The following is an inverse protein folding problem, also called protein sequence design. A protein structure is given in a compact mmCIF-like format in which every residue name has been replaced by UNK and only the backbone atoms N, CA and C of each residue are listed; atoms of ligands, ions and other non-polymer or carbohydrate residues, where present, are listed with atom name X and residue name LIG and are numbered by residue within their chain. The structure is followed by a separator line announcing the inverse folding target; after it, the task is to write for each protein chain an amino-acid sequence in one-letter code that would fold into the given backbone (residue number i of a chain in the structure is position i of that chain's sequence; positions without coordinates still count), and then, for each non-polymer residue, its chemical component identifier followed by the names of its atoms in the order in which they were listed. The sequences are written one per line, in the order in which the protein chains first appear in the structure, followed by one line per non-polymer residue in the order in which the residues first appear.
data_IF_752970532312
#
_entry.id   IF_752970532312
#
_cell.length_a   1.000
_cell.length_b   1.000
_cell.length_c   1.000
_cell.angle_alpha   90.00
_cell.angle_beta   90.00
_cell.angle_gamma   90.00
#
_symmetry.space_group_name_H-M   'P 1'
#
loop_
_entity.id
_entity.type
_entity.pdbx_description
1 polymer ?
#
# COMPACT_ATOMS: atom_id res chain seq x y z
N UNK A 1 -18.62 -20.68 -13.07
CA UNK A 1 -17.67 -20.22 -13.79
C UNK A 1 -16.74 -20.08 -13.00
N UNK A 2 -15.65 -20.39 -12.12
CA UNK A 2 -15.14 -20.16 -10.58
C UNK A 2 -14.14 -20.75 -10.31
N UNK A 3 -12.99 -20.14 -11.14
CA UNK A 3 -11.71 -21.01 -11.61
C UNK A 3 -10.52 -20.56 -10.89
N UNK A 4 -10.72 -18.58 -10.74
CA UNK A 4 -9.75 -17.95 -10.42
C UNK A 4 -9.50 -17.70 -9.16
N UNK A 5 -10.95 -18.30 -8.32
CA UNK A 5 -10.78 -17.70 -6.60
C UNK A 5 -9.46 -18.68 -5.97
N UNK A 6 -9.44 -20.12 -6.31
CA UNK A 6 -8.50 -21.11 -6.21
C UNK A 6 -7.35 -20.60 -6.30
N UNK A 7 -6.80 -20.05 -7.14
CA UNK A 7 -5.34 -19.90 -7.26
C UNK A 7 -4.37 -19.18 -6.94
N UNK A 8 -5.85 -18.32 -6.19
CA UNK A 8 -5.07 -17.12 -4.94
C UNK A 8 -5.16 -17.33 -3.84
N UNK A 9 -5.74 -18.57 -2.97
CA UNK A 9 -5.72 -19.13 -1.81
C UNK A 9 -4.49 -19.55 -0.93
N UNK A 10 -3.18 -19.94 -2.09
CA UNK A 10 -1.74 -20.69 -1.34
C UNK A 10 -0.83 -19.63 -1.94
N UNK A 11 -1.14 -18.47 -2.82
CA UNK A 11 -0.18 -17.57 -2.37
C UNK A 11 0.14 -16.50 -1.13
N UNK A 12 1.60 -16.21 -0.89
CA UNK A 12 2.51 -15.93 0.34
C UNK A 12 1.89 -14.56 0.43
N UNK A 13 1.46 -14.02 1.63
CA UNK A 13 2.33 -12.85 2.15
C UNK A 13 4.06 -12.59 1.95
N UNK A 14 4.58 -11.83 1.14
CA UNK A 14 6.06 -11.82 1.44
C UNK A 14 6.65 -10.43 1.72
N UNK A 15 7.37 -10.58 2.60
CA UNK A 15 7.74 -9.35 3.84
C UNK A 15 8.95 -9.47 3.44
N UNK A 16 9.98 -7.90 2.43
CA UNK A 16 11.44 -7.67 2.38
C UNK A 16 12.01 -7.32 3.67
N UNK A 17 12.68 -7.74 4.20
CA UNK A 17 13.34 -7.15 5.55
C UNK A 17 14.91 -6.65 5.09
N UNK A 18 15.72 -5.83 5.65
CA UNK A 18 16.63 -4.97 5.68
C UNK A 18 17.79 -4.66 6.72
N UNK A 19 17.11 -5.61 8.14
CA UNK A 19 17.54 -5.03 9.55
C UNK A 19 17.80 -3.70 9.87
N UNK A 20 16.76 -3.14 9.24
CA UNK A 20 16.48 -1.63 9.66
C UNK A 20 15.67 -1.68 11.31
N UNK A 21 15.60 -0.95 12.33
CA UNK A 21 15.53 -0.47 13.36
C UNK A 21 13.48 -0.78 13.18
N UNK A 22 12.95 -0.62 11.85
CA UNK A 22 11.74 -0.99 12.00
C UNK A 22 11.39 -2.32 11.72
N UNK A 23 12.06 -3.22 11.33
CA UNK A 23 12.15 -4.55 11.28
C UNK A 23 11.06 -5.37 11.42
N UNK A 24 10.99 -5.19 12.73
CA UNK A 24 9.90 -6.15 13.59
C UNK A 24 9.07 -5.42 13.41
N UNK A 25 8.60 -4.24 13.61
CA UNK A 25 7.20 -3.72 13.04
C UNK A 25 6.65 -4.22 11.39
N UNK A 26 7.20 -4.46 10.69
CA UNK A 26 7.32 -4.51 9.17
C UNK A 26 6.89 -6.09 9.49
N UNK A 27 7.64 -6.46 10.11
CA UNK A 27 7.29 -8.00 10.48
C UNK A 27 6.02 -8.45 10.63
N UNK A 28 5.66 -7.62 11.80
CA UNK A 28 4.53 -8.01 12.20
C UNK A 28 3.20 -7.54 12.19
N UNK A 29 3.34 -6.46 10.92
CA UNK A 29 2.12 -6.00 9.85
C UNK A 29 2.31 -7.12 8.98
N UNK A 30 3.35 -7.84 8.67
CA UNK A 30 3.11 -8.68 7.11
C UNK A 30 2.49 -9.99 8.16
N UNK A 31 2.83 -10.31 9.18
CA UNK A 31 2.10 -11.62 10.18
C UNK A 31 0.78 -11.11 10.10
N UNK A 32 0.23 -9.87 10.44
CA UNK A 32 -1.09 -10.00 10.93
C UNK A 32 -1.95 -9.87 9.43
N UNK A 33 -1.18 -9.24 8.22
CA UNK A 33 -1.54 -9.23 6.95
C UNK A 33 -1.92 -11.07 6.36
N UNK A 34 -0.98 -11.83 6.86
CA UNK A 34 -0.98 -13.28 6.32
C UNK A 34 -2.11 -13.67 6.92
N UNK A 35 -2.10 -13.85 8.31
CA UNK A 35 -3.37 -14.38 9.85
C UNK A 35 -4.83 -14.08 9.03
N UNK A 36 -5.09 -12.65 8.57
CA UNK A 36 -6.04 -11.88 8.39
C UNK A 36 -6.32 -12.84 6.54
N UNK A 37 -5.11 -12.98 5.69
CA UNK A 37 -5.48 -13.52 4.23
C UNK A 37 -5.81 -14.67 4.62
N UNK A 38 -5.47 -15.57 5.64
CA UNK A 38 -5.14 -17.17 6.05
C UNK A 38 -4.27 -17.44 4.78
N UNK A 39 -2.95 -16.89 4.81
CA UNK A 39 -1.76 -16.73 3.84
C UNK A 39 -0.70 -17.41 4.52
N UNK A 40 0.32 -18.38 3.78
CA UNK A 40 1.62 -18.43 4.13
C UNK A 40 2.10 -17.19 4.34
N UNK A 41 3.11 -16.64 5.44
CA UNK A 41 4.46 -15.88 5.27
C UNK A 41 5.51 -16.33 4.96
N UNK A 42 6.10 -15.46 3.87
CA UNK A 42 7.63 -15.83 3.58
C UNK A 42 8.05 -14.54 3.96
N UNK A 43 9.03 -14.90 4.72
CA UNK A 43 10.45 -13.42 5.53
C UNK A 43 11.41 -13.30 4.62
N UNK A 44 11.53 -12.82 3.64
CA UNK A 44 12.63 -12.79 2.71
C UNK A 44 13.60 -11.72 2.72
N UNK A 45 14.84 -11.23 2.74
CA UNK A 45 16.39 -11.09 2.68
C UNK A 45 16.66 -10.94 1.36
N UNK A 46 17.41 -9.67 1.03
CA UNK A 46 18.43 -9.71 -0.52
C UNK A 46 19.45 -9.40 0.42
N UNK A 47 20.49 -10.09 0.08
CA UNK A 47 21.72 -10.30 0.51
C UNK A 47 22.13 -9.56 -1.06
N UNK A 48 22.83 -8.32 -0.76
CA UNK A 48 23.34 -7.32 -2.15
C UNK A 48 24.79 -8.22 -2.48
N UNK A 49 25.42 -9.36 -1.67
CA UNK A 49 26.85 -9.52 -2.28
C UNK A 49 27.67 -8.89 -2.88
N UNK A 50 28.19 -9.11 -4.40
CA UNK A 50 29.12 -8.31 -4.96
C UNK A 50 28.65 -7.48 -5.88
N UNK A 51 27.25 -7.19 -5.83
CA UNK A 51 26.00 -6.35 -6.89
C UNK A 51 25.90 -5.36 -5.66
N UNK A 52 27.13 -4.25 -5.80
CA UNK A 52 26.87 -3.60 -4.92
C UNK A 52 27.03 -2.13 -5.81
N UNK A 53 25.59 -2.20 -6.57
CA UNK A 53 25.70 -0.80 -7.68
C UNK A 53 25.77 0.34 -6.89
N UNK A 54 25.02 0.67 -6.38
CA UNK A 54 25.50 2.07 -5.09
C UNK A 54 26.27 2.34 -4.80
N UNK A 55 26.37 0.85 -3.97
CA UNK A 55 27.11 0.96 -3.02
C UNK A 55 28.80 0.48 -2.59
N UNK A 56 29.56 1.04 -3.56
CA UNK A 56 30.66 1.14 -4.53
C UNK A 56 31.35 1.58 -3.71
N UNK A 57 31.82 1.91 -2.53
CA UNK A 57 33.03 3.15 -1.89
C UNK A 57 32.13 3.43 -0.84
N UNK A 58 31.22 2.80 0.12
CA UNK A 58 31.01 3.16 1.20
C UNK A 58 30.39 2.13 2.12
N UNK A 59 31.64 1.35 2.99
CA UNK A 59 30.65 0.63 4.46
C UNK A 59 31.02 -0.93 3.60
N UNK A 60 31.44 -1.72 5.12
CA UNK A 60 31.80 -3.47 4.67
C UNK A 60 30.71 -4.15 4.42
N UNK A 61 30.31 -4.91 3.13
CA UNK A 61 29.40 -5.70 3.03
C UNK A 61 29.05 -6.57 3.97
N UNK A 62 27.58 -6.55 4.51
CA UNK A 62 27.29 -7.15 5.71
C UNK A 62 27.75 -8.71 5.71
N UNK A 63 27.68 -9.63 6.41
CA UNK A 63 28.27 -11.07 5.85
C UNK A 63 27.15 -11.40 6.17
N UNK A 64 27.03 -12.57 5.11
CA UNK A 64 25.76 -13.42 4.84
C UNK A 64 25.36 -14.60 6.01
N UNK A 65 26.34 -14.71 7.36
CA UNK A 65 25.42 -15.31 8.64
C UNK A 65 25.14 -13.89 9.09
N UNK A 66 24.68 -12.53 8.55
CA UNK A 66 24.17 -11.41 9.94
C UNK A 66 22.74 -11.64 9.12
N UNK A 67 22.66 -11.89 7.85
CA UNK A 67 21.30 -11.87 7.13
C UNK A 67 20.75 -13.12 7.43
N UNK A 68 21.23 -14.24 7.46
CA UNK A 68 20.55 -15.73 8.08
C UNK A 68 20.05 -15.49 9.56
N UNK A 69 20.79 -14.65 10.09
CA UNK A 69 20.52 -14.22 12.03
C UNK A 69 19.32 -13.68 11.94
N UNK A 70 19.16 -12.58 11.07
CA UNK A 70 18.30 -11.54 10.85
C UNK A 70 17.18 -12.23 10.42
N UNK A 71 16.69 -13.35 9.60
CA UNK A 71 15.95 -14.22 8.96
C UNK A 71 15.21 -15.34 9.77
N UNK A 72 16.50 -16.14 10.57
CA UNK A 72 15.92 -16.56 12.32
C UNK A 72 15.28 -15.95 13.33
N UNK A 73 16.02 -15.00 13.33
CA UNK A 73 15.53 -13.84 14.55
C UNK A 73 14.02 -13.44 14.60
N UNK A 74 13.73 -12.83 12.82
CA UNK A 74 12.35 -12.86 12.58
C UNK A 74 11.24 -14.09 12.47
N UNK A 75 11.15 -14.94 12.29
CA UNK A 75 10.63 -16.19 12.25
C UNK A 75 10.45 -16.82 13.23
N UNK A 76 11.23 -16.89 14.37
CA UNK A 76 11.19 -17.11 15.81
C UNK A 76 10.34 -15.73 16.42
N UNK A 77 10.24 -14.88 15.98
CA UNK A 77 9.31 -13.56 16.85
C UNK A 77 7.65 -14.22 15.99
N UNK A 78 8.25 -14.45 14.85
CA UNK A 78 6.37 -14.97 14.27
C UNK A 78 5.92 -15.94 14.61
N UNK A 79 7.03 -16.84 15.29
CA UNK A 79 6.39 -18.16 15.65
C UNK A 79 5.71 -18.19 16.81
N UNK A 80 6.38 -17.43 17.85
CA UNK A 80 5.84 -17.07 19.22
C UNK A 80 4.57 -16.22 19.03
N UNK A 81 4.64 -15.24 18.27
CA UNK A 81 3.20 -14.79 18.19
C UNK A 81 1.91 -15.02 17.71
N UNK A 82 2.08 -15.76 16.13
CA UNK A 82 1.66 -16.41 15.21
C UNK A 82 1.75 -18.02 15.09
N UNK A 83 1.48 -18.93 16.48
CA UNK A 83 2.16 -20.37 16.01
C UNK A 83 1.51 -21.05 15.15
N UNK A 84 0.09 -20.84 14.58
CA UNK A 84 -0.74 -21.52 13.33
C UNK A 84 -0.37 -20.70 12.40
N UNK A 85 0.41 -19.96 12.16
CA UNK A 85 0.92 -19.29 10.68
C UNK A 85 1.70 -20.00 10.15
N UNK A 86 2.03 -20.76 8.82
CA UNK A 86 2.94 -20.93 8.09
C UNK A 86 3.76 -19.91 7.46
N UNK A 87 5.17 -19.69 8.32
CA UNK A 87 5.95 -18.92 8.20
C UNK A 87 7.39 -19.71 7.23
N UNK A 88 7.75 -19.37 6.61
CA UNK A 88 9.70 -19.35 5.57
C UNK A 88 10.15 -18.29 5.65
N UNK A 89 11.16 -18.65 5.70
CA UNK A 89 12.42 -17.46 5.19
C UNK A 89 12.99 -17.94 3.92
N UNK A 90 13.58 -16.99 3.69
CA UNK A 90 14.81 -16.57 2.06
C UNK A 90 15.15 -15.94 2.24
N UNK A 91 16.65 -16.33 1.78
CA UNK A 91 17.72 -15.60 1.34
C UNK A 91 17.79 -15.49 0.11
N UNK A 92 17.78 -14.72 -0.39
CA UNK A 92 18.21 -14.46 -2.43
C UNK A 92 19.25 -13.38 -2.28
N UNK A 93 19.99 -13.57 -3.43
CA UNK A 93 21.47 -13.11 -3.75
C UNK A 93 20.54 -11.82 -4.72
N UNK A 94 21.24 -10.84 -4.83
CA UNK A 94 21.47 -9.74 -5.94
C UNK A 94 20.80 -8.03 -5.19
N UNK A 95 20.02 -7.74 -6.40
CA UNK A 95 19.41 -6.46 -6.01
C UNK A 95 18.06 -6.50 -5.41
N UNK A 96 17.74 -5.41 -4.12
CA UNK A 96 16.64 -5.68 -3.07
C UNK A 96 15.25 -5.36 -4.25
N UNK A 97 15.78 -4.47 -5.24
CA UNK A 97 14.56 -4.29 -5.56
C UNK A 97 14.08 -5.09 -6.55
N UNK A 98 14.81 -5.45 -7.58
CA UNK A 98 14.35 -6.46 -8.81
C UNK A 98 14.24 -8.14 -8.47
N UNK A 99 14.50 -8.23 -7.50
CA UNK A 99 14.37 -9.79 -6.42
C UNK A 99 13.29 -9.90 -5.67
N UNK A 100 12.33 -8.72 -5.24
CA UNK A 100 11.54 -8.64 -4.91
C UNK A 100 10.28 -8.59 -5.67
N UNK A 101 10.61 -7.21 -6.64
CA UNK A 101 10.01 -7.26 -8.01
C UNK A 101 9.31 -8.65 -8.40
N UNK A 102 10.25 -9.93 -8.85
CA UNK A 102 9.83 -11.17 -9.40
C UNK A 102 9.52 -11.87 -8.39
N UNK A 103 9.56 -11.47 -6.81
CA UNK A 103 9.26 -12.24 -5.91
C UNK A 103 7.15 -11.78 -6.17
N UNK A 104 7.00 -11.13 -6.38
CA UNK A 104 5.58 -10.19 -6.26
C UNK A 104 4.92 -10.99 -7.35
N UNK A 105 5.53 -11.63 -8.38
CA UNK A 105 4.85 -12.37 -9.28
C UNK A 105 3.81 -13.63 -9.23
N UNK A 106 4.16 -14.06 -8.15
CA UNK A 106 4.02 -15.14 -7.03
C UNK A 106 3.25 -15.04 -6.17
N UNK A 107 3.09 -13.44 -5.18
CA UNK A 107 2.74 -13.31 -3.75
C UNK A 107 1.43 -12.51 -4.17
N UNK A 108 0.69 -12.80 -2.89
CA UNK A 108 -1.02 -11.92 -2.71
C UNK A 108 -0.42 -10.66 -2.11
N UNK A 109 0.64 -10.07 -1.15
CA UNK A 109 0.61 -8.98 -1.17
C UNK A 109 2.62 -8.88 -1.21
N UNK A 110 3.28 -8.00 -1.14
CA UNK A 110 4.26 -7.37 -0.87
C UNK A 110 4.48 -6.57 0.80
N UNK A 111 4.96 -6.76 1.54
CA UNK A 111 5.39 -5.82 2.22
C UNK A 111 6.64 -5.19 2.51
N UNK A 112 6.78 -4.30 2.80
CA UNK A 112 8.16 -3.83 2.55
C UNK A 112 7.74 -2.53 3.57
N UNK A 113 9.30 -2.20 4.24
CA UNK A 113 10.00 -1.21 4.90
C UNK A 113 9.92 0.87 4.35
N UNK A 114 9.38 1.66 4.12
CA UNK A 114 9.86 2.79 3.99
C UNK A 114 11.18 3.43 4.88
N UNK A 115 12.38 3.55 3.91
CA UNK A 115 13.63 3.76 5.17
C UNK A 115 13.88 5.29 5.50
N UNK A 116 13.66 5.25 6.30
CA UNK A 116 13.90 6.40 7.16
C UNK A 116 15.35 6.91 7.13
N UNK A 117 15.66 7.14 5.64
CA UNK A 117 17.10 7.48 5.75
C UNK A 117 16.99 9.55 5.67
N UNK A 118 18.03 9.74 6.75
CA UNK A 118 18.17 10.76 6.30
C UNK A 118 18.89 12.13 5.35
N UNK A 119 19.44 11.02 4.41
CA UNK A 119 20.37 11.42 3.11
C UNK A 119 19.81 11.44 2.27
N UNK A 120 19.09 10.79 1.91
CA UNK A 120 18.08 10.47 0.91
C UNK A 120 16.98 11.84 0.41
N UNK A 121 16.99 12.44 -0.79
CA UNK A 121 16.07 13.80 -1.12
C UNK A 121 14.96 12.99 -1.79
N UNK A 122 14.89 11.73 -1.69
CA UNK A 122 13.81 11.11 -2.33
C UNK A 122 12.45 10.61 -1.17
N UNK A 123 11.50 11.09 -1.08
CA UNK A 123 10.43 10.17 -0.14
C UNK A 123 10.56 8.69 0.00
N UNK A 124 10.71 7.74 -0.59
CA UNK A 124 10.42 6.75 -0.45
C UNK A 124 11.90 5.66 -0.85
N UNK A 125 12.63 5.96 -0.62
CA UNK A 125 13.59 5.20 -1.20
C UNK A 125 13.93 4.53 -2.53
N UNK A 126 15.38 3.70 -3.06
CA UNK A 126 15.20 3.36 -4.45
C UNK A 126 14.20 2.12 -4.48
N UNK A 127 14.18 1.15 -3.42
CA UNK A 127 13.35 -0.12 -3.60
C UNK A 127 12.28 0.00 -3.47
N UNK A 128 11.88 0.82 -2.75
CA UNK A 128 10.13 1.35 -2.77
C UNK A 128 9.50 1.64 -3.88
N UNK A 129 10.57 2.89 -4.56
CA UNK A 129 9.84 3.52 -5.52
C UNK A 129 9.93 2.17 -6.59
N UNK A 130 11.39 1.59 -6.97
CA UNK A 130 11.30 0.80 -7.60
C UNK A 130 9.52 0.05 -8.01
N UNK A 131 9.79 -0.66 -6.53
CA UNK A 131 8.47 -2.00 -6.43
C UNK A 131 7.09 -1.09 -6.69
N UNK A 132 6.89 0.24 -6.55
CA UNK A 132 5.49 0.71 -6.67
C UNK A 132 5.67 0.79 -8.15
N UNK A 133 6.55 0.79 -9.25
CA UNK A 133 5.98 0.87 -10.48
C UNK A 133 6.11 -0.85 -10.87
N UNK A 134 7.03 -1.74 -10.45
CA UNK A 134 6.78 -2.94 -10.72
C UNK A 134 6.31 -4.25 -9.82
N UNK A 135 5.81 -4.43 -9.09
CA UNK A 135 5.11 -5.25 -8.43
C UNK A 135 3.83 -5.33 -9.08
N UNK A 136 3.81 -7.02 -9.36
CA UNK A 136 2.42 -7.64 -9.91
C UNK A 136 1.76 -7.87 -8.58
N UNK A 137 1.91 -8.10 -7.76
CA UNK A 137 0.99 -7.94 -6.06
C UNK A 137 0.77 -6.60 -6.11
N UNK A 138 -0.39 -6.35 -4.78
CA UNK A 138 -0.47 -5.03 -4.13
C UNK A 138 0.95 -5.22 -3.17
N UNK A 139 1.30 -3.94 -3.22
CA UNK A 139 2.62 -3.11 -2.33
C UNK A 139 2.08 -2.38 -1.29
N UNK A 140 2.21 -3.24 0.00
CA UNK A 140 1.82 -2.34 1.08
C UNK A 140 3.48 -2.04 2.04
N UNK A 141 3.24 -0.64 1.75
CA UNK A 141 4.59 0.35 2.30
C UNK A 141 4.57 0.59 4.01
N UNK A 142 5.07 0.14 5.12
CA UNK A 142 5.30 0.22 6.08
C UNK A 142 5.67 1.66 6.61
N UNK A 143 5.44 2.49 7.54
CA UNK A 143 6.20 4.24 7.63
C UNK A 143 5.77 3.87 9.50
N UNK A 144 7.24 4.55 9.57
CA UNK A 144 7.08 4.81 10.86
C UNK A 144 5.54 5.34 11.66
N UNK A 145 5.16 4.53 12.87
CA UNK A 145 3.50 4.98 13.35
C UNK A 145 2.84 3.98 13.43
N UNK A 146 1.58 3.78 14.72
CA UNK A 146 0.85 3.01 14.81
C UNK A 146 -0.55 3.61 14.65
N UNK A 147 -1.30 3.65 13.56
CA UNK A 147 -2.25 4.09 13.45
C UNK A 147 -3.16 2.94 13.63
N UNK A 148 -3.47 2.82 14.92
CA UNK A 148 -4.36 1.83 15.45
C UNK A 148 -5.73 2.11 14.97
N UNK A 149 -6.17 3.16 14.87
CA UNK A 149 -7.12 4.04 14.86
C UNK A 149 -7.55 4.70 13.15
N UNK A 150 -8.54 5.11 13.07
CA UNK A 150 -8.65 5.98 12.18
C UNK A 150 -9.93 5.63 10.33
N UNK A 151 -9.79 6.14 9.46
CA UNK A 151 -10.67 6.11 8.27
C UNK A 151 -9.41 5.29 7.75
N UNK A 152 -10.05 4.02 6.74
CA UNK A 152 -9.21 3.81 5.28
C UNK A 152 -9.34 4.74 4.36
N UNK A 153 -8.48 5.23 4.16
CA UNK A 153 -8.17 6.20 2.78
C UNK A 153 -8.44 5.71 1.69
N UNK A 154 -9.26 6.24 0.93
CA UNK A 154 -8.86 5.80 -0.70
C UNK A 154 -8.62 7.30 -1.95
N UNK A 155 -7.14 6.89 -2.63
CA UNK A 155 -7.54 8.06 -3.84
C UNK A 155 -7.22 7.28 -4.92
N UNK A 156 -8.70 7.99 -5.73
CA UNK A 156 -9.31 7.25 -6.71
C UNK A 156 -9.19 8.16 -8.17
N UNK A 157 -9.10 8.03 -9.32
CA UNK A 157 -9.47 8.49 -10.64
C UNK A 157 -11.10 8.56 -10.83
N UNK A 158 -11.93 7.59 -10.13
CA UNK A 158 -12.92 7.30 -10.47
C UNK A 158 -13.43 6.50 -12.13
N UNK A 159 -12.18 6.08 -12.41
CA UNK A 159 -12.12 5.40 -13.84
C UNK A 159 -12.51 4.11 -13.48
N UNK A 160 -13.07 3.12 -14.80
CA UNK A 160 -13.00 2.07 -14.65
C UNK A 160 -11.47 1.31 -14.04
N UNK A 161 -10.84 1.59 -14.42
CA UNK A 161 -9.27 0.84 -14.28
C UNK A 161 -9.12 1.30 -12.35
N UNK A 162 -9.79 1.68 -11.90
CA UNK A 162 -9.55 2.12 -10.35
C UNK A 162 -10.41 0.77 -9.36
N UNK A 163 -11.22 0.49 -10.26
CA UNK A 163 -12.38 -0.75 -9.72
C UNK A 163 -11.53 -1.85 -8.79
N UNK A 164 -10.17 -2.21 -9.04
CA UNK A 164 -9.52 -2.99 -8.11
C UNK A 164 -9.04 -2.33 -6.89
N UNK A 165 -9.03 -0.74 -6.80
CA UNK A 165 -8.61 0.44 -5.74
C UNK A 165 -9.30 -0.01 -4.48
N UNK A 166 -10.63 0.91 -5.56
CA UNK A 166 -11.68 1.05 -4.40
C UNK A 166 -12.53 -0.69 -3.99
N UNK A 167 -12.36 -1.74 -4.64
CA UNK A 167 -12.26 -3.07 -4.35
C UNK A 167 -11.60 -3.62 -2.68
N UNK A 168 -10.60 -3.10 -3.36
CA UNK A 168 -9.36 -3.21 -2.31
C UNK A 168 -9.18 -2.64 -0.86
N UNK A 169 -9.98 -0.93 -0.80
CA UNK A 169 -10.16 -0.13 -0.18
C UNK A 169 -11.64 -0.43 0.70
N UNK A 170 -12.61 -0.73 -0.08
CA UNK A 170 -13.92 -1.41 0.96
C UNK A 170 -13.52 -2.61 1.41
N UNK A 171 -12.91 -3.43 1.20
CA UNK A 171 -12.73 -4.79 1.48
C UNK A 171 -12.19 -4.59 3.47
N UNK A 172 -11.13 -3.16 3.00
CA UNK A 172 -9.63 -3.11 3.79
C UNK A 172 -10.83 -2.35 4.99
N UNK A 173 -11.60 -1.31 4.72
CA UNK A 173 -12.75 -0.52 5.71
C UNK A 173 -13.64 -1.89 6.48
N UNK A 174 -14.12 -2.65 5.80
CA UNK A 174 -15.32 -3.73 6.50
C UNK A 174 -14.24 -4.38 7.57
N UNK A 175 -13.16 -4.84 7.17
CA UNK A 175 -12.43 -5.87 7.94
C UNK A 175 -11.65 -4.59 9.14
N UNK A 176 -11.61 -3.55 8.85
CA UNK A 176 -11.01 -2.63 10.29
C UNK A 176 -12.58 -2.17 10.82
N UNK A 177 -13.60 -2.76 10.58
CA UNK A 177 -14.69 -1.70 10.97
C UNK A 177 -14.99 -0.69 11.04
N UNK A 178 -14.20 0.15 10.01
CA UNK A 178 -13.98 1.38 9.98
C UNK A 178 -14.56 2.39 8.64
N UNK A 179 -14.65 3.70 8.63
CA UNK A 179 -15.81 4.39 7.54
C UNK A 179 -14.44 4.01 6.22
N UNK A 180 -14.25 4.70 5.00
CA UNK A 180 -13.96 5.14 4.02
C UNK A 180 -14.00 6.41 3.77
N UNK A 181 -12.73 6.57 3.33
CA UNK A 181 -12.58 8.29 2.92
C UNK A 181 -12.66 8.37 1.78
N UNK A 182 -12.95 8.31 0.38
CA UNK A 182 -12.58 8.27 -0.84
C UNK A 182 -12.80 9.45 -1.72
N UNK A 183 -11.05 9.77 -1.99
CA UNK A 183 -10.59 11.17 -2.59
C UNK A 183 -10.61 11.27 -3.80
N UNK A 184 -11.27 11.78 -4.43
CA UNK A 184 -11.23 12.25 -6.14
C UNK A 184 -10.57 13.55 -6.46
N UNK A 185 -9.63 13.15 -6.92
CA UNK A 185 -8.77 14.36 -7.61
C UNK A 185 -9.11 14.34 -9.13
N UNK A 186 -9.81 15.57 -9.15
CA UNK A 186 -10.09 16.45 -10.70
C UNK A 186 -9.26 17.35 -11.17
N UNK A 187 -9.10 17.15 -12.44
CA UNK A 187 -8.26 18.07 -13.02
C UNK A 187 -8.94 19.03 -13.59
N UNK A 188 -9.02 20.66 -13.59
CA UNK A 188 -9.66 21.38 -14.55
C UNK A 188 -9.11 20.82 -15.72
N UNK A 189 -9.91 21.29 -16.95
CA UNK A 189 -9.81 21.64 -18.18
C UNK A 189 -9.38 22.55 -19.23
N UNK A 190 -8.00 22.44 -19.65
CA UNK A 190 -7.27 23.61 -19.85
C UNK A 190 -6.29 24.00 -18.66
N UNK A 191 -6.33 23.32 -17.52
CA UNK A 191 -4.91 23.50 -16.80
C UNK A 191 -3.80 22.87 -17.28
N UNK A 192 -3.64 21.84 -17.88
CA UNK A 192 -2.20 21.57 -18.59
C UNK A 192 -2.08 22.33 -19.64
N UNK A 193 -2.57 23.23 -19.94
CA UNK A 193 -2.07 23.92 -21.66
C UNK A 193 -1.77 25.36 -20.72
N UNK A 194 -1.16 25.55 -19.40
CA UNK A 194 -1.12 26.82 -18.64
C UNK A 194 -1.44 28.26 -18.80
N UNK A 195 -2.72 27.89 -19.19
CA UNK A 195 -3.77 29.40 -19.45
C UNK A 195 -4.46 29.19 -18.08
N UNK A 196 -4.22 30.42 -17.40
CA UNK A 196 -5.08 30.55 -15.75
C UNK A 196 -6.46 30.57 -16.36
N UNK A 197 -7.23 30.24 -16.08
CA UNK A 197 -8.52 29.84 -16.70
C UNK A 197 -9.29 31.10 -15.38
N UNK A 198 -9.87 32.34 -16.11
CA UNK A 198 -10.88 33.13 -15.80
C UNK A 198 -12.50 32.33 -15.63
N UNK A 199 -12.38 31.49 -14.59
CA UNK A 199 -14.01 30.39 -15.50
C UNK A 199 -14.78 31.13 -13.65
N UNK A 200 -15.77 31.50 -15.15
CA UNK A 200 -16.77 31.77 -14.41
C UNK A 200 -17.18 31.04 -12.93
N UNK A 201 -17.91 31.91 -11.67
CA UNK A 201 -18.53 30.45 -10.65
C UNK A 201 -19.18 29.33 -11.19
N UNK A 202 -20.19 29.25 -12.19
CA UNK A 202 -21.00 28.50 -12.55
C UNK A 202 -20.65 27.51 -13.61
N UNK A 203 -19.28 28.01 -14.07
CA UNK A 203 -18.34 26.77 -14.96
C UNK A 203 -18.04 25.42 -14.12
N UNK A 204 -17.35 26.05 -12.55
CA UNK A 204 -17.07 25.54 -11.66
C UNK A 204 -17.83 24.29 -10.70
N UNK A 205 -19.04 24.93 -10.49
CA UNK A 205 -19.94 24.03 -9.97
C UNK A 205 -20.30 23.22 -10.87
N UNK A 206 -20.48 23.30 -11.93
CA UNK A 206 -21.11 21.98 -13.40
C UNK A 206 -19.69 21.40 -13.01
N UNK A 207 -18.29 21.87 -13.27
CA UNK A 207 -17.29 20.45 -13.17
C UNK A 207 -17.26 19.57 -12.62
N UNK A 208 -17.07 20.70 -10.91
CA UNK A 208 -17.82 19.55 -9.83
C UNK A 208 -18.66 18.71 -9.45
N UNK A 209 -19.58 19.34 -10.02
CA UNK A 209 -20.93 18.20 -10.30
C UNK A 209 -20.77 17.23 -11.28
N UNK A 210 -19.82 16.91 -11.58
CA UNK A 210 -19.38 16.16 -13.07
C UNK A 210 -18.94 15.02 -12.06
N UNK A 211 -17.59 15.97 -11.52
CA UNK A 211 -16.86 14.96 -10.59
C UNK A 211 -17.87 14.28 -9.46
N UNK A 212 -18.44 14.63 -9.21
CA UNK A 212 -19.37 14.14 -7.99
C UNK A 212 -20.12 12.68 -8.34
N UNK A 213 -20.87 13.14 -9.74
CA UNK A 213 -21.42 12.31 -10.19
C UNK A 213 -20.07 10.75 -10.49
N UNK A 214 -19.33 11.43 -10.73
CA UNK A 214 -18.27 10.24 -11.54
C UNK A 214 -18.08 9.49 -10.60
N UNK A 215 -17.68 9.95 -9.01
CA UNK A 215 -17.39 9.25 -8.00
C UNK A 215 -18.41 8.45 -7.44
N UNK A 216 -19.68 8.84 -7.63
CA UNK A 216 -20.74 8.09 -6.87
C UNK A 216 -21.05 7.00 -7.81
N UNK A 217 -21.04 7.00 -9.45
CA UNK A 217 -21.31 5.83 -10.20
C UNK A 217 -19.66 4.95 -9.92
N UNK A 218 -18.61 5.45 -9.52
CA UNK A 218 -17.25 4.56 -9.42
C UNK A 218 -17.65 3.63 -8.14
N UNK A 219 -18.24 4.21 -7.12
CA UNK A 219 -18.61 3.68 -5.76
C UNK A 219 -19.75 3.23 -5.45
N UNK A 220 -20.53 3.03 -7.04
CA UNK A 220 -22.21 2.44 -6.40
C UNK A 220 -22.34 1.14 -5.94
N UNK A 221 -21.20 0.16 -6.69
CA UNK A 221 -21.16 -1.08 -7.26
C UNK A 221 -20.52 -1.51 -5.98
N UNK A 222 -19.84 -1.08 -5.44
CA UNK A 222 -18.56 -1.33 -3.97
C UNK A 222 -19.96 -0.91 -2.67
N UNK A 223 -20.77 -0.11 -2.52
CA UNK A 223 -21.87 0.15 -1.91
C UNK A 223 -22.61 -0.77 -1.74
N UNK A 224 -23.30 -1.76 -2.97
CA UNK A 224 -23.84 -2.45 -2.74
C UNK A 224 -23.11 -3.36 -2.21
N UNK A 225 -21.98 -3.93 -2.68
CA UNK A 225 -21.52 -5.11 -1.90
C UNK A 225 -20.90 -5.15 -0.59
N UNK A 226 -20.27 -4.02 -0.09
CA UNK A 226 -20.17 -3.55 1.40
C UNK A 226 -20.94 -2.82 1.66
N UNK A 227 -22.49 -3.00 2.52
CA UNK A 227 -23.16 -2.17 2.76
C UNK A 227 -23.18 -1.34 4.42
N UNK A 228 -22.45 -2.60 5.19
CA UNK A 228 -22.41 -1.66 6.12
C UNK A 228 -20.40 -0.66 6.21
N UNK A 229 -20.28 -0.53 5.03
CA UNK A 229 -18.87 0.68 5.12
C UNK A 229 -19.43 2.07 4.57
N UNK A 230 -19.23 2.95 6.10
CA UNK A 230 -19.59 4.42 5.65
C UNK A 230 -18.64 4.91 5.07
N UNK A 231 -19.00 5.32 3.72
CA UNK A 231 -18.46 6.33 2.99
C UNK A 231 -18.60 8.19 2.77
N UNK A 232 -17.45 8.43 3.58
CA UNK A 232 -17.59 9.61 2.76
C UNK A 232 -17.20 9.96 1.92
N UNK A 233 -17.46 11.37 1.04
CA UNK A 233 -16.84 11.12 -0.45
C UNK A 233 -16.02 13.06 -0.11
N UNK A 234 -14.60 12.82 -0.96
CA UNK A 234 -13.77 14.36 -1.02
C UNK A 234 -13.32 14.75 -2.26
N UNK A 235 -14.10 15.84 -2.85
CA UNK A 235 -13.24 16.17 -4.15
C UNK A 235 -12.49 16.98 -3.86
N UNK A 236 -11.18 16.92 -4.59
CA UNK A 236 -9.86 17.64 -4.05
C UNK A 236 -9.10 18.25 -5.54
N UNK A 237 -9.49 19.51 -5.50
CA UNK A 237 -8.19 20.18 -6.61
C UNK A 237 -6.75 19.45 -6.87
N UNK A 238 -6.22 19.05 -8.00
CA UNK A 238 -5.22 19.01 -8.24
C UNK A 238 -3.88 19.58 -7.35
N UNK A 239 -4.35 20.77 -7.06
CA UNK A 239 -3.13 21.51 -6.25
C UNK A 239 -3.49 21.80 -4.56
N UNK A 240 -4.69 20.81 -4.15
CA UNK A 240 -4.85 20.92 -2.87
C UNK A 240 -4.39 18.89 -2.50
N UNK A 241 -4.32 18.36 -3.34
CA UNK A 241 -4.10 17.10 -3.33
C UNK A 241 -3.10 16.52 -2.43
N UNK A 242 -1.71 17.31 -2.55
CA UNK A 242 -0.82 16.77 -1.54
C UNK A 242 -0.82 17.18 -0.21
N UNK A 243 -2.35 18.30 0.12
CA UNK A 243 -2.25 18.29 1.60
C UNK A 243 -3.10 17.22 1.78
N UNK A 244 -4.34 17.35 0.92
CA UNK A 244 -5.44 16.12 1.60
C UNK A 244 -4.18 14.82 1.73
N UNK A 245 -3.58 14.26 0.97
CA UNK A 245 -2.95 13.09 1.47
C UNK A 245 -2.16 13.01 2.19
N UNK A 246 -1.39 13.92 2.59
CA UNK A 246 -0.54 14.31 3.86
C UNK A 246 -1.84 14.47 4.83
N UNK A 247 -2.99 14.83 4.94
CA UNK A 247 -3.42 15.25 6.66
C UNK A 247 -4.39 13.81 6.57
N UNK A 248 -4.27 13.04 5.34
CA UNK A 248 -5.14 11.59 5.04
C UNK A 248 -4.28 10.79 5.69
N UNK A 249 -2.81 10.32 5.35
CA UNK A 249 -1.79 10.04 5.83
C UNK A 249 -1.44 10.17 7.66
N UNK A 250 -1.52 11.00 8.37
CA UNK A 250 -2.07 11.51 9.37
C UNK A 250 -2.84 10.80 10.59
N UNK A 251 -4.44 10.64 9.79
CA UNK A 251 -5.11 10.26 10.60
C UNK A 251 -5.87 9.44 9.90
N UNK A 252 -5.43 8.67 8.76
CA UNK A 252 -6.17 7.53 8.51
C UNK A 252 -5.52 6.77 8.71
N UNK A 253 -5.64 5.06 8.95
CA UNK A 253 -5.45 4.11 9.26
C UNK A 253 -4.41 3.22 7.94
N UNK A 254 -4.92 3.70 6.91
CA UNK A 254 -4.58 2.68 5.71
C UNK A 254 -4.99 3.83 4.94
N UNK A 255 -3.86 4.05 3.57
CA UNK A 255 -4.32 5.02 2.43
C UNK A 255 -4.09 3.98 1.36
N UNK A 256 -5.05 3.53 0.60
CA UNK A 256 -5.01 3.06 -0.66
C UNK A 256 -4.94 3.41 -1.99
N UNK A 257 -3.94 3.21 -2.73
CA UNK A 257 -3.80 3.72 -4.23
C UNK A 257 -3.77 3.07 -5.19
N UNK A 258 -4.48 3.30 -6.18
CA UNK A 258 -3.69 2.19 -7.78
C UNK A 258 -2.63 2.73 -8.57
N UNK A 259 -1.86 1.90 -8.82
CA UNK A 259 -0.93 2.14 -9.69
C UNK A 259 -1.60 2.64 -11.15
N UNK A 260 -1.24 3.79 -11.82
CA UNK A 260 -1.78 3.35 -13.02
C UNK A 260 -0.63 4.04 -13.74
N UNK A 261 -0.73 3.87 -15.24
CA UNK A 261 0.13 4.18 -16.72
C UNK A 261 0.08 6.15 -16.55
N UNK A 262 -0.57 6.32 -15.85
CA UNK A 262 0.22 7.91 -15.70
C UNK A 262 0.40 8.83 -14.38
N UNK A 263 0.86 7.57 -13.73
CA UNK A 263 2.32 7.83 -12.89
C UNK A 263 1.86 8.93 -11.52
N UNK A 264 1.40 9.60 -12.22
CA UNK A 264 1.24 10.84 -11.41
C UNK A 264 0.65 10.92 -10.26
N UNK A 265 0.03 9.44 -9.50
CA UNK A 265 -0.14 9.71 -8.23
C UNK A 265 1.09 8.93 -7.39
N UNK A 266 1.55 7.70 -7.88
CA UNK A 266 2.42 7.68 -7.35
C UNK A 266 3.49 8.46 -7.33
N UNK A 267 3.66 9.35 -7.99
CA UNK A 267 4.34 10.50 -8.15
C UNK A 267 3.94 11.72 -7.47
N UNK A 268 2.77 12.25 -7.23
CA UNK A 268 2.24 13.05 -6.01
C UNK A 268 2.31 12.25 -4.69
N UNK A 269 2.29 10.64 -4.02
CA UNK A 269 3.07 10.50 -3.18
C UNK A 269 4.72 10.77 -2.77
N UNK A 270 5.05 10.93 -3.84
CA UNK A 270 6.59 11.49 -4.36
C UNK A 270 6.95 12.35 -3.80
N UNK A 271 5.84 13.61 -4.43
CA UNK A 271 6.72 15.20 -4.47
C UNK A 271 5.99 15.53 -3.19
N UNK A 272 5.06 15.26 -2.67
CA UNK A 272 4.31 15.64 -1.10
C UNK A 272 5.02 15.23 -0.05
N UNK A 273 5.75 14.65 -0.27
CA UNK A 273 6.95 13.81 0.60
C UNK A 273 7.99 15.21 0.79
N UNK A 274 7.60 16.41 0.68
CA UNK A 274 8.24 17.46 1.13
C UNK A 274 9.46 17.82 2.43
N UNK A 275 10.83 17.83 2.65
CA UNK A 275 11.45 17.94 3.81
C UNK A 275 10.82 18.41 5.19
N UNK A 276 9.46 18.96 5.51
CA UNK A 276 8.99 19.66 6.46
C UNK A 276 7.85 18.65 6.73
N UNK A 277 7.81 17.33 6.60
CA UNK A 277 6.75 16.38 6.83
C UNK A 277 7.50 14.70 7.27
N UNK A 278 9.15 15.47 7.43
CA UNK A 278 9.88 14.09 7.79
C UNK A 278 10.11 14.03 9.37
N UNK A 279 8.80 14.67 9.99
CA UNK A 279 9.06 14.14 11.63
C UNK A 279 7.53 13.66 11.82
N UNK A 280 6.52 13.32 11.21
CA UNK A 280 5.78 12.52 11.59
C UNK A 280 5.24 11.59 10.80
N UNK A 281 5.18 10.22 11.93
CA UNK A 281 4.41 8.98 11.49
C UNK A 281 3.18 9.03 10.81
N UNK A 282 2.97 8.22 9.88
CA UNK A 282 1.28 8.26 8.86
C UNK A 282 1.43 6.46 8.82
N UNK A 283 0.27 6.85 8.31
CA UNK A 283 -0.38 5.14 8.27
C UNK A 283 0.73 4.82 7.17
N UNK A 284 0.30 2.92 6.75
CA UNK A 284 0.84 2.66 6.05
C UNK A 284 0.10 2.76 4.79
N UNK A 285 0.71 2.58 3.59
CA UNK A 285 0.67 2.60 2.29
C UNK A 285 0.67 1.36 1.01
N UNK A 286 -0.74 1.38 0.85
CA UNK A 286 -1.16 -0.14 -0.17
C UNK A 286 -1.97 0.56 -1.57
N UNK A 287 -0.31 0.29 -2.30
CA UNK A 287 -0.42 0.48 -3.39
C UNK A 287 -0.94 -0.79 -4.25
N UNK A 288 -1.65 -0.79 -5.17
CA UNK A 288 -2.85 -1.85 -6.22
C UNK A 288 -2.44 -1.25 -7.13
N UNK A 289 -1.67 -2.65 -8.03
CA UNK A 289 -1.60 -2.43 -9.39
C UNK A 289 -2.72 -2.67 -10.59
N UNK A 290 -2.86 -2.28 -11.79
CA UNK A 290 -3.49 -2.41 -12.46
C UNK A 290 -4.24 -3.89 -12.90
N UNK A 291 -5.35 -3.94 -12.39
CA UNK A 291 -6.29 -5.25 -13.31
C UNK A 291 -6.27 -6.21 -11.71
N UNK A 292 -5.90 -6.05 -10.87
CA UNK A 292 -5.23 -6.89 -9.80
C UNK A 292 -6.47 -7.57 -9.48
N UNK A 293 -6.88 -8.80 -9.14
CA UNK A 293 -8.20 -9.29 -9.07
C UNK A 293 -7.99 -10.30 -8.14
N UNK A 294 -8.43 -9.94 -6.69
CA UNK A 294 -8.37 -10.68 -5.68
C UNK A 294 -9.44 -11.23 -5.25
N UNK A 295 -10.44 -11.93 -5.28
CA UNK A 295 -11.72 -12.21 -4.77
C UNK A 295 -12.25 -11.86 -3.35
N UNK A 296 -12.30 -10.72 -3.66
CA UNK A 296 -13.21 -9.58 -2.40
C UNK A 296 -13.93 -10.51 -1.93
N UNK A 297 -14.57 -10.88 -0.92
CA UNK A 297 -15.33 -11.59 -0.66
C UNK A 297 -15.97 -11.21 0.47
N UNK A 298 -17.04 -10.17 0.72
CA UNK A 298 -17.30 -9.45 2.46
C UNK A 298 -17.47 -10.24 3.33
N UNK A 299 -17.72 -11.62 2.86
CA UNK A 299 -18.84 -12.70 3.76
C UNK A 299 -17.36 -13.20 4.79
N UNK A 300 -16.01 -13.02 4.10
CA UNK A 300 -14.69 -13.56 4.63
C UNK A 300 -14.16 -12.79 5.09
N UNK A 301 -14.34 -11.39 5.31
CA UNK A 301 -14.13 -10.26 6.09
C UNK A 301 -14.61 -10.09 7.88
N UNK A 302 -16.21 -10.68 7.71
CA UNK A 302 -16.30 -10.38 8.93
C UNK A 302 -16.43 -11.41 10.29
N UNK A 303 -15.45 -12.60 9.52
CA UNK A 303 -15.60 -13.83 10.62
C UNK A 303 -13.97 -13.63 11.44
N UNK A 304 -13.67 -12.71 11.53
CA UNK A 304 -12.29 -12.41 12.34
C UNK A 304 -12.56 -11.69 13.54
N UNK A 305 -13.37 -11.51 14.27
CA UNK A 305 -14.00 -10.83 15.44
C UNK A 305 -14.52 -11.62 16.68
N UNK A 306 -15.11 -12.99 16.15
CA UNK A 306 -15.50 -14.08 17.42
C UNK A 306 -14.58 -15.00 17.77
N UNK A 307 -12.99 -14.77 17.75
CA UNK A 307 -12.18 -15.69 18.47
C UNK A 307 -11.16 -15.01 19.57
N UNK A 308 -11.79 -13.75 20.37
CA UNK A 308 -11.09 -13.35 21.67
C UNK A 308 -12.18 -13.16 22.92
N UNK A 309 -13.32 -14.38 22.76
CA UNK A 309 -13.59 -14.10 24.28
C UNK A 309 -13.61 -16.20 24.18
N UNK A 310 -12.62 -16.61 24.77
CA UNK A 310 -12.52 -18.06 25.71
C UNK A 310 -11.05 -17.51 26.65
#
# INVERSE_FOLDING_TARGET
MNTDAGMYEDRPVVVGVDGSRAVQAIVDLAAAEAVQRRSPLVITHVWPGRYTGSFRGRGTIPARSDARRLLELSVARVRREHPRLRVRKQLLDGGAAIQLAEASAFSRLLVVGHRDDVTVRSGWGPTTAYLAHHSSCPLLVYRAGDPVSGPVVVSTSARPEAGATLGYAFSRASVFSTRLVAVHMWTRPGAAEGIPPVVAAGAYAAECAVAEKTLDAALAEWRTRFPDVPVERLLVNELDMPYTIEGAMRRGRLLVAGVGRSGSFAELLYESWRPAARQRAGCPVLLVPPGWREALDPARAGTGAEASEV
#
